data_IF_767603902040
#
_entry.id   IF_767603902040
#
_cell.length_a   1.000
_cell.length_b   1.000
_cell.length_c   1.000
_cell.angle_alpha   90.00
_cell.angle_beta   90.00
_cell.angle_gamma   90.00
#
_symmetry.space_group_name_H-M   'P 1'
#
loop_
_entity.id
_entity.type
_entity.pdbx_description
1 polymer ?
#
# COMPACT_ATOMS: atom_id res chain seq x y z
N UNK A 1 -30.79 10.98 15.21
CA UNK A 1 -31.01 9.71 14.97
C UNK A 1 -31.25 9.11 16.23
N UNK A 2 -32.35 8.36 16.38
CA UNK A 2 -33.29 7.96 17.57
C UNK A 2 -32.72 6.97 18.15
N UNK A 3 -32.49 7.29 20.07
CA UNK A 3 -30.94 6.41 20.98
C UNK A 3 -31.85 4.94 20.39
N UNK A 4 -32.87 4.41 20.51
CA UNK A 4 -33.85 2.83 20.30
C UNK A 4 -32.87 2.42 18.61
N UNK A 5 -32.58 3.08 17.58
CA UNK A 5 -32.44 2.86 16.42
C UNK A 5 -30.83 2.05 16.46
N UNK A 6 -29.73 2.95 17.19
CA UNK A 6 -28.54 3.22 17.60
C UNK A 6 -28.26 1.93 18.37
N UNK A 7 -29.28 1.67 19.37
CA UNK A 7 -29.08 0.62 20.24
C UNK A 7 -29.51 -0.96 19.82
N UNK A 8 -30.42 -0.85 18.72
CA UNK A 8 -30.37 -2.61 18.08
C UNK A 8 -29.14 -1.99 16.98
N UNK A 9 -29.00 -0.98 15.87
CA UNK A 9 -27.94 -1.39 15.45
C UNK A 9 -26.42 -1.86 15.73
N UNK A 10 -25.69 -0.44 16.54
CA UNK A 10 -24.58 -0.99 17.17
C UNK A 10 -23.74 -2.17 17.07
N UNK A 11 -24.63 -3.07 18.21
CA UNK A 11 -24.33 -4.99 18.38
C UNK A 11 -24.80 -5.18 16.86
N UNK A 12 -25.04 -5.60 16.42
CA UNK A 12 -25.14 -5.86 14.84
C UNK A 12 -23.68 -5.87 14.13
N UNK A 13 -23.86 -4.62 14.06
CA UNK A 13 -22.65 -3.60 13.32
C UNK A 13 -21.10 -4.00 13.57
N UNK A 14 -21.17 -4.15 15.02
CA UNK A 14 -20.08 -4.85 15.91
C UNK A 14 -19.58 -6.16 15.44
N UNK A 15 -20.46 -7.09 15.61
CA UNK A 15 -20.12 -8.11 14.73
C UNK A 15 -19.97 -8.45 13.68
N UNK A 16 -20.25 -7.70 12.76
CA UNK A 16 -20.46 -7.78 11.53
C UNK A 16 -18.66 -7.33 11.37
N UNK A 17 -18.28 -6.17 11.63
CA UNK A 17 -16.82 -5.51 11.45
C UNK A 17 -15.73 -6.40 12.26
N UNK A 18 -15.88 -7.21 13.30
CA UNK A 18 -15.38 -8.16 13.80
C UNK A 18 -15.22 -9.51 13.30
N UNK A 19 -16.46 -10.07 12.47
CA UNK A 19 -16.13 -10.80 11.99
C UNK A 19 -15.51 -10.38 10.24
N UNK A 20 -15.54 -9.32 9.81
CA UNK A 20 -14.83 -9.33 8.29
C UNK A 20 -12.70 -9.18 8.89
N UNK A 21 -13.07 -8.08 9.63
CA UNK A 21 -11.51 -8.41 10.94
C UNK A 21 -10.74 -9.42 10.77
N UNK A 22 -11.18 -10.52 11.29
CA UNK A 22 -11.22 -11.63 11.34
C UNK A 22 -11.00 -12.87 10.05
N UNK A 23 -11.99 -12.52 9.56
CA UNK A 23 -11.99 -12.80 8.11
C UNK A 23 -10.56 -12.54 7.41
N UNK A 24 -10.57 -11.28 7.15
CA UNK A 24 -9.24 -10.55 6.74
C UNK A 24 -7.67 -10.98 6.91
N UNK A 25 -7.76 -11.39 8.56
CA UNK A 25 -6.62 -11.80 9.57
C UNK A 25 -6.34 -13.20 9.22
N UNK A 26 -7.38 -13.73 8.87
CA UNK A 26 -7.16 -15.26 8.70
C UNK A 26 -6.72 -15.31 6.97
N UNK A 27 -7.27 -15.07 6.36
CA UNK A 27 -6.89 -15.07 4.43
C UNK A 27 -5.77 -15.04 4.49
N UNK A 28 -4.88 -13.28 5.37
CA UNK A 28 -3.51 -12.99 5.09
C UNK A 28 -2.52 -13.80 5.20
N UNK A 29 -2.92 -14.38 6.60
CA UNK A 29 -2.18 -15.45 7.67
C UNK A 29 -2.26 -17.17 6.78
N UNK A 30 -3.06 -17.17 6.12
CA UNK A 30 -3.16 -18.77 5.04
C UNK A 30 -2.39 -18.21 4.19
N UNK A 31 -3.02 -17.11 3.48
CA UNK A 31 -1.81 -17.00 1.88
C UNK A 31 -0.58 -17.03 2.05
N UNK A 32 -0.33 -16.16 3.33
CA UNK A 32 1.40 -15.87 3.64
C UNK A 32 2.25 -17.67 4.01
N UNK A 33 1.39 -18.26 4.73
CA UNK A 33 1.65 -19.69 5.07
C UNK A 33 2.03 -20.33 3.42
N UNK A 34 0.99 -20.23 2.20
CA UNK A 34 1.27 -20.62 1.35
C UNK A 34 2.32 -19.88 0.28
N UNK A 35 2.33 -19.24 0.40
CA UNK A 35 3.29 -17.95 -0.17
C UNK A 35 4.47 -17.36 0.37
N UNK A 36 5.54 -17.76 0.21
CA UNK A 36 6.82 -17.28 0.57
C UNK A 36 7.47 -16.65 0.05
N UNK A 37 8.30 -15.57 0.46
CA UNK A 37 9.91 -15.24 -0.11
C UNK A 37 10.99 -15.40 0.06
N UNK A 38 11.78 -16.45 0.00
CA UNK A 38 13.27 -16.44 0.38
C UNK A 38 14.29 -15.40 0.22
N UNK A 39 14.86 -15.08 0.98
CA UNK A 39 15.63 -13.95 0.85
C UNK A 39 16.93 -14.96 1.00
N UNK A 40 17.57 -14.39 0.15
CA UNK A 40 19.14 -15.63 -0.28
C UNK A 40 19.74 -14.15 0.79
N UNK A 41 19.98 -13.26 1.14
CA UNK A 41 20.89 -12.07 1.49
C UNK A 41 21.02 -12.44 3.33
N UNK A 42 19.73 -12.81 3.79
CA UNK A 42 19.84 -12.78 5.30
C UNK A 42 19.79 -13.96 5.24
N UNK A 43 19.03 -14.82 4.41
CA UNK A 43 18.95 -16.19 5.01
C UNK A 43 17.54 -16.16 5.57
N UNK A 44 16.44 -15.39 5.41
CA UNK A 44 14.97 -15.52 5.96
C UNK A 44 14.51 -15.88 4.80
N UNK A 45 13.11 -16.54 5.51
CA UNK A 45 12.27 -16.50 4.38
C UNK A 45 10.74 -15.82 5.37
N UNK A 46 10.19 -14.86 4.35
CA UNK A 46 8.75 -14.03 4.53
C UNK A 46 7.98 -14.11 4.10
N UNK A 47 6.44 -14.39 5.09
CA UNK A 47 5.18 -14.54 4.49
C UNK A 47 5.40 -13.50 3.35
N UNK A 48 4.16 -13.68 2.11
CA UNK A 48 3.51 -12.80 1.43
C UNK A 48 2.62 -12.04 1.51
N UNK A 49 1.35 -11.46 1.23
CA UNK A 49 0.87 -10.12 1.50
C UNK A 49 0.69 -10.17 2.64
N UNK A 50 2.40 -10.01 3.56
CA UNK A 50 2.56 -9.16 4.82
C UNK A 50 1.81 -7.79 5.09
N UNK A 51 1.69 -6.85 3.67
CA UNK A 51 1.08 -5.82 4.04
C UNK A 51 -0.72 -5.77 4.46
N UNK A 52 -1.31 -7.28 4.66
CA UNK A 52 -2.56 -7.46 4.94
C UNK A 52 -2.19 -8.16 6.36
N UNK A 53 -1.17 -8.94 6.99
CA UNK A 53 -0.68 -9.33 8.56
C UNK A 53 -0.74 -8.18 9.15
N UNK A 54 -0.16 -8.96 10.55
CA UNK A 54 -0.16 -8.29 12.20
C UNK A 54 0.22 -6.99 12.06
N UNK A 55 1.58 -7.03 10.86
CA UNK A 55 2.05 -5.65 10.92
C UNK A 55 1.76 -4.64 9.74
N UNK A 56 0.43 -4.87 9.20
CA UNK A 56 0.42 -4.06 7.98
C UNK A 56 -0.80 -2.99 8.29
N UNK A 57 -0.62 -1.97 7.37
CA UNK A 57 -1.11 -0.80 7.89
C UNK A 57 -2.93 -1.25 7.92
N UNK A 58 -3.42 -2.35 6.97
CA UNK A 58 -4.49 -3.18 7.23
C UNK A 58 -4.70 -4.05 8.37
N UNK A 59 -3.88 -3.69 8.80
CA UNK A 59 -4.06 -4.55 10.23
C UNK A 59 -4.70 -4.15 11.24
N UNK A 60 -4.26 -5.14 12.42
CA UNK A 60 -4.89 -4.94 13.71
C UNK A 60 -4.89 -3.12 14.29
N UNK A 61 -3.45 -3.11 14.39
CA UNK A 61 -2.86 -1.86 14.52
C UNK A 61 -3.86 -0.52 14.05
N UNK A 62 -4.36 -0.46 13.16
CA UNK A 62 -4.95 0.53 12.21
C UNK A 62 -6.87 -0.08 13.00
N UNK A 63 -7.32 -0.81 11.80
CA UNK A 63 -8.92 -1.38 12.18
C UNK A 63 -8.62 -1.63 13.75
N UNK A 64 -8.29 -2.51 14.18
CA UNK A 64 -8.01 -2.80 16.02
C UNK A 64 -8.25 -1.45 16.15
N UNK A 65 -7.56 -0.18 15.87
CA UNK A 65 -7.82 0.92 16.91
C UNK A 65 -8.82 1.89 16.68
N UNK A 66 -9.11 1.50 15.41
CA UNK A 66 -10.66 2.39 14.89
C UNK A 66 -12.12 1.09 15.75
N UNK A 67 -11.93 0.05 15.43
CA UNK A 67 -12.99 -0.89 16.23
C UNK A 67 -12.82 -0.91 17.25
N UNK A 68 -12.22 -0.57 18.03
CA UNK A 68 -11.56 -0.45 19.87
C UNK A 68 -12.29 0.99 20.42
N UNK A 69 -12.63 2.18 19.08
CA UNK A 69 -12.53 3.62 19.22
C UNK A 69 -13.78 3.58 19.05
N UNK A 70 -14.59 2.76 18.21
CA UNK A 70 -16.13 2.86 17.30
C UNK A 70 -16.93 2.94 18.66
N UNK A 71 -17.91 3.61 18.91
CA UNK A 71 -19.31 4.01 19.68
C UNK A 71 -20.62 4.47 18.71
N UNK A 72 -19.95 4.91 17.42
CA UNK A 72 -21.68 4.90 17.19
C UNK A 72 -22.12 4.26 15.72
N UNK A 73 -22.79 4.26 15.36
CA UNK A 73 -23.32 4.06 14.10
C UNK A 73 -22.51 4.62 12.91
N UNK A 74 -22.08 5.33 12.98
CA UNK A 74 -21.26 6.04 11.76
C UNK A 74 -19.46 5.37 11.96
N UNK A 75 -19.79 5.01 13.45
CA UNK A 75 -18.07 4.59 13.00
C UNK A 75 -17.83 3.45 12.81
N UNK A 76 -19.02 2.75 13.29
CA UNK A 76 -18.78 1.52 12.69
C UNK A 76 -19.54 1.06 11.25
N UNK A 77 -19.96 1.86 10.53
CA UNK A 77 -20.05 1.87 9.13
C UNK A 77 -18.97 2.12 8.74
N UNK A 78 -18.15 3.04 8.80
CA UNK A 78 -16.58 3.38 8.39
C UNK A 78 -15.73 1.74 8.46
N UNK A 79 -15.83 1.73 9.52
CA UNK A 79 -14.62 0.61 10.08
C UNK A 79 -15.11 -0.60 8.82
N UNK A 80 -16.62 -1.01 8.42
CA UNK A 80 -17.05 -2.08 7.66
C UNK A 80 -16.86 -1.59 6.77
N UNK A 81 -16.88 -0.09 5.79
CA UNK A 81 -16.50 0.05 4.47
C UNK A 81 -15.09 -0.28 4.31
N UNK A 82 -14.12 0.40 5.05
CA UNK A 82 -12.81 -0.13 5.12
C UNK A 82 -12.12 -1.73 5.45
N UNK A 83 -13.18 -2.43 6.26
CA UNK A 83 -12.70 -3.37 6.19
C UNK A 83 -13.30 -4.39 4.84
N UNK A 84 -13.90 -4.04 3.93
CA UNK A 84 -14.39 -4.52 2.97
C UNK A 84 -13.75 -4.06 1.80
N UNK A 85 -13.09 -2.44 1.97
CA UNK A 85 -11.82 -2.24 1.05
C UNK A 85 -10.66 -3.10 0.81
N UNK A 86 -10.11 -3.20 2.46
CA UNK A 86 -9.23 -4.31 2.60
C UNK A 86 -9.18 -5.60 2.39
N UNK A 87 -10.43 -6.38 2.32
CA UNK A 87 -10.81 -7.67 1.50
C UNK A 87 -11.21 -7.99 -0.22
N UNK A 88 -11.50 -6.56 -0.68
CA UNK A 88 -11.40 -6.44 -1.93
C UNK A 88 -10.25 -6.34 -2.45
N UNK A 89 -9.15 -5.77 -1.65
CA UNK A 89 -7.83 -5.56 -2.55
C UNK A 89 -6.84 -6.24 -1.90
N UNK A 90 -7.61 -7.50 -1.22
CA UNK A 90 -6.35 -8.67 -0.69
C UNK A 90 -6.90 -9.39 -2.06
N UNK A 91 -8.54 -9.66 -1.91
CA UNK A 91 -8.63 -10.55 -2.85
C UNK A 91 -8.08 -9.98 -4.51
N UNK A 92 -7.84 -8.70 -4.61
CA UNK A 92 -7.31 -8.91 -6.11
C UNK A 92 -5.57 -9.18 -5.65
N UNK A 93 -5.15 -9.03 -4.75
CA UNK A 93 -3.39 -9.20 -4.43
C UNK A 93 -3.66 -10.74 -5.07
N UNK A 94 -4.09 -11.55 -4.45
CA UNK A 94 -4.64 -13.17 -4.59
C UNK A 94 -4.43 -13.32 -5.65
N UNK A 95 -5.44 -12.67 -6.63
CA UNK A 95 -5.94 -13.17 -8.24
C UNK A 95 -5.17 -12.53 -8.73
N UNK A 96 -4.40 -11.86 -8.80
CA UNK A 96 -3.15 -11.07 -9.24
C UNK A 96 -1.56 -12.09 -9.37
N UNK A 97 -1.49 -12.58 -8.21
CA UNK A 97 -0.33 -13.66 -8.07
C UNK A 97 -0.09 -13.79 -8.97
N UNK A 98 -0.99 -14.98 -9.10
CA UNK A 98 -0.74 -16.22 -10.27
C UNK A 98 -0.50 -15.83 -11.68
N UNK A 99 -0.79 -14.49 -11.91
CA UNK A 99 -1.09 -13.82 -13.32
C UNK A 99 0.30 -13.39 -13.61
N UNK A 100 0.72 -14.05 -14.89
CA UNK A 100 2.05 -14.19 -15.94
C UNK A 100 1.58 -12.99 -17.19
N UNK A 101 1.15 -12.10 -16.85
CA UNK A 101 0.67 -11.01 -17.71
C UNK A 101 2.12 -10.54 -17.46
N UNK A 102 3.20 -9.59 -18.58
CA UNK A 102 4.08 -8.86 -18.19
C UNK A 102 3.50 -7.50 -17.39
N UNK A 103 3.99 -6.96 -16.62
CA UNK A 103 4.06 -6.18 -15.52
C UNK A 103 3.51 -4.99 -16.14
N UNK A 104 4.23 -4.55 -17.41
CA UNK A 104 3.89 -3.34 -18.38
C UNK A 104 2.50 -3.40 -19.43
N UNK A 105 1.96 -4.29 -19.37
CA UNK A 105 0.67 -4.54 -19.82
C UNK A 105 -0.60 -4.35 -18.74
N UNK A 106 -1.68 -4.07 -19.16
CA UNK A 106 -3.04 -4.28 -18.70
C UNK A 106 -3.15 -5.72 -17.92
N UNK A 107 -3.15 -5.61 -16.72
CA UNK A 107 -3.86 -6.72 -15.68
C UNK A 107 -5.38 -6.66 -15.69
N UNK A 108 -6.16 -7.63 -15.58
CA UNK A 108 -7.06 -8.10 -15.46
C UNK A 108 -7.45 -7.66 -14.03
N UNK A 109 -7.19 -7.79 -13.25
CA UNK A 109 -6.90 -7.29 -11.90
C UNK A 109 -7.09 -5.68 -11.94
N UNK A 110 -6.49 -4.91 -12.16
CA UNK A 110 -6.37 -3.87 -12.30
C UNK A 110 -7.96 -3.34 -12.87
N UNK A 111 -8.14 -3.41 -13.85
CA UNK A 111 -9.35 -3.26 -14.82
C UNK A 111 -10.86 -3.70 -13.51
N UNK A 112 -10.95 -5.13 -13.09
CA UNK A 112 -11.72 -5.01 -12.45
C UNK A 112 -11.63 -4.22 -11.21
N UNK A 113 -10.82 -4.04 -10.24
CA UNK A 113 -10.99 -2.95 -9.20
C UNK A 113 -11.13 -1.44 -10.01
N UNK A 114 -10.59 -0.76 -11.16
CA UNK A 114 -10.87 0.42 -11.18
C UNK A 114 -12.32 0.37 -11.52
N UNK A 115 -13.26 -0.92 -12.11
CA UNK A 115 -14.47 -1.11 -12.27
C UNK A 115 -15.21 -1.44 -10.82
N UNK A 116 -14.85 -2.31 -9.96
CA UNK A 116 -15.52 -1.74 -8.69
C UNK A 116 -15.06 -0.67 -8.26
N UNK A 117 -14.34 0.30 -8.34
CA UNK A 117 -14.54 1.33 -7.68
C UNK A 117 -14.92 2.61 -8.43
N UNK A 118 -15.18 2.47 -9.57
CA UNK A 118 -15.77 3.21 -10.44
C UNK A 118 -14.76 4.36 -11.09
N UNK A 119 -13.41 3.96 -10.88
CA UNK A 119 -12.98 4.58 -11.87
C UNK A 119 -12.13 4.57 -13.59
N UNK A 120 -13.19 3.88 -13.91
CA UNK A 120 -12.68 3.70 -15.04
C UNK A 120 -12.46 5.02 -15.98
N UNK A 121 -13.00 6.24 -15.88
CA UNK A 121 -12.97 7.29 -17.35
C UNK A 121 -12.14 8.11 -16.16
N UNK A 122 -11.37 7.96 -15.04
CA UNK A 122 -10.34 8.51 -14.07
C UNK A 122 -8.76 8.40 -14.30
N UNK A 123 -8.21 9.24 -13.78
CA UNK A 123 -6.29 9.10 -14.18
C UNK A 123 -6.59 8.54 -12.49
N UNK A 124 -6.11 6.86 -12.84
CA UNK A 124 -5.71 6.03 -11.74
C UNK A 124 -4.18 5.87 -11.42
N UNK A 125 -3.58 5.40 -10.13
CA UNK A 125 -2.12 5.32 -9.88
C UNK A 125 -2.58 3.74 -9.51
N UNK A 126 -2.27 2.61 -10.23
CA UNK A 126 -1.95 1.15 -9.31
C UNK A 126 -1.13 0.73 -8.59
N UNK A 127 -1.07 0.06 -7.75
CA UNK A 127 0.56 -0.08 -7.05
C UNK A 127 0.26 -1.44 -6.71
N UNK A 128 0.62 -2.71 -7.59
CA UNK A 128 1.00 -3.99 -7.31
C UNK A 128 2.07 -4.45 -6.27
N UNK A 129 1.38 -4.61 -4.94
CA UNK A 129 2.82 -4.72 -3.90
C UNK A 129 3.18 -6.52 -3.87
N UNK A 130 2.59 -7.21 -4.49
CA UNK A 130 3.18 -8.38 -5.05
C UNK A 130 4.12 -8.54 -6.04
N UNK A 131 3.73 -7.77 -7.01
CA UNK A 131 4.52 -7.64 -8.50
C UNK A 131 5.75 -6.23 -7.96
N UNK A 132 5.49 -5.79 -7.29
CA UNK A 132 6.79 -3.99 -6.87
C UNK A 132 6.56 -3.40 -8.39
N UNK A 133 5.26 -2.97 -8.26
CA UNK A 133 4.96 -2.22 -9.60
C UNK A 133 3.91 -1.01 -9.53
N UNK A 134 4.08 0.08 -10.29
CA UNK A 134 3.12 0.64 -10.46
C UNK A 134 2.62 0.79 -12.17
N UNK A 135 1.42 0.67 -11.90
CA UNK A 135 0.36 0.94 -13.16
C UNK A 135 -0.47 1.90 -13.26
N UNK A 136 -0.23 3.18 -14.81
CA UNK A 136 -1.09 4.39 -14.41
C UNK A 136 -2.14 4.27 -15.55
N UNK A 137 -3.21 4.49 -15.28
CA UNK A 137 -4.21 4.61 -16.40
C UNK A 137 -4.72 5.66 -16.41
N UNK A 138 -5.00 6.30 -17.37
CA UNK A 138 -6.08 7.19 -18.09
C UNK A 138 -7.40 6.76 -18.65
N UNK A 139 -8.78 6.91 -18.36
CA UNK A 139 -9.73 6.35 -19.03
C UNK A 139 -9.89 4.91 -19.24
N UNK A 140 -9.62 4.49 -18.40
CA UNK A 140 -9.14 2.83 -18.45
C UNK A 140 -8.22 2.02 -18.99
N UNK A 141 -7.69 3.04 -19.59
CA UNK A 141 -6.20 2.38 -20.33
C UNK A 141 -4.36 2.71 -19.93
N UNK A 142 -4.18 1.77 -19.85
CA UNK A 142 -2.24 2.13 -19.85
C UNK A 142 -1.74 2.84 -20.25
N UNK A 143 -1.19 3.81 -19.58
CA UNK A 143 -0.75 4.67 -20.30
C UNK A 143 0.92 4.90 -19.72
N UNK A 144 1.31 3.81 -18.75
CA UNK A 144 2.44 3.58 -18.50
C UNK A 144 2.66 2.66 -17.04
N UNK A 145 3.90 2.33 -17.16
CA UNK A 145 4.16 1.10 -15.99
C UNK A 145 5.45 0.94 -15.59
N UNK A 146 6.13 0.87 -14.21
CA UNK A 146 7.27 0.79 -13.86
C UNK A 146 7.14 0.13 -12.23
N UNK A 147 8.92 -0.27 -12.69
CA UNK A 147 9.13 -1.15 -11.04
C UNK A 147 9.42 0.22 -9.98
N UNK A 148 8.98 -0.49 -8.67
CA UNK A 148 8.80 0.34 -7.73
C UNK A 148 9.77 -0.48 -6.29
N UNK A 149 10.03 0.09 -5.08
CA UNK A 149 10.33 -0.91 -3.87
C UNK A 149 9.42 0.34 -3.26
N UNK A 150 8.18 -1.00 -2.49
CA UNK A 150 7.31 -0.33 -1.13
C UNK A 150 7.77 -0.66 0.08
N UNK A 151 7.25 -0.76 1.19
CA UNK A 151 7.56 -0.80 2.47
C UNK A 151 8.16 -2.29 2.96
N UNK A 152 9.36 -2.64 3.65
CA UNK A 152 9.13 -3.38 3.99
C UNK A 152 8.83 -4.60 4.86
N UNK A 153 8.80 -5.52 5.46
CA UNK A 153 7.75 -6.45 6.41
C UNK A 153 7.49 -5.71 7.55
N UNK A 154 8.62 -4.75 8.04
CA UNK A 154 7.96 -4.41 9.51
C UNK A 154 7.59 -3.01 9.29
N UNK A 155 7.80 -2.82 8.30
CA UNK A 155 7.18 -1.31 7.77
C UNK A 155 6.54 -1.32 6.39
N UNK A 156 5.02 -2.03 6.49
CA UNK A 156 5.08 -2.05 5.14
C UNK A 156 4.07 -0.54 4.33
N UNK A 157 3.92 -0.61 2.90
CA UNK A 157 3.18 0.41 2.46
C UNK A 157 1.58 -0.40 2.79
N UNK A 158 0.78 1.18 2.66
CA UNK A 158 -0.72 1.12 3.48
C UNK A 158 -1.43 0.13 1.85
N UNK A 159 -2.04 -0.77 1.65
CA UNK A 159 -3.04 -1.51 0.89
C UNK A 159 -4.50 -0.53 1.13
N UNK A 160 -5.55 -0.41 -0.31
CA UNK A 160 -6.56 0.40 0.23
C UNK A 160 -6.68 1.34 -0.92
N UNK A 161 -7.46 2.28 -0.96
CA UNK A 161 -8.16 2.87 -2.04
C UNK A 161 -7.82 4.45 -1.15
N UNK A 162 -6.53 5.25 -1.56
CA UNK A 162 -6.46 6.59 -1.48
C UNK A 162 -6.28 7.54 -2.76
N UNK A 163 -5.86 8.70 -2.50
CA UNK A 163 -5.77 10.05 -3.69
C UNK A 163 -4.54 10.48 -3.44
N UNK A 164 -3.69 11.57 -4.21
CA UNK A 164 -3.20 12.23 -4.02
C UNK A 164 -3.58 13.51 -3.54
N UNK A 165 -3.41 13.62 -1.95
CA UNK A 165 -3.33 14.62 -1.02
C UNK A 165 -2.48 15.82 -0.96
N UNK A 166 -1.09 15.80 -1.49
CA UNK A 166 -0.30 16.60 -1.74
C UNK A 166 0.76 16.67 -2.57
N UNK A 167 1.22 17.40 -3.15
CA UNK A 167 2.62 17.48 -3.95
C UNK A 167 3.75 18.13 -3.48
N UNK A 168 5.13 17.95 -3.54
CA UNK A 168 6.43 18.76 -3.53
C UNK A 168 7.24 18.32 -4.06
N UNK A 169 7.79 19.63 -4.99
CA UNK A 169 8.96 19.58 -5.08
C UNK A 169 9.71 20.92 -5.59
N UNK A 170 11.00 20.93 -5.23
CA UNK A 170 11.53 19.64 -4.36
C UNK A 170 11.08 19.80 -2.44
N UNK A 171 11.52 18.95 -1.68
CA UNK A 171 11.13 18.72 -0.46
C UNK A 171 12.09 18.04 0.52
N UNK A 172 12.39 18.48 1.69
CA UNK A 172 13.53 17.30 2.09
C UNK A 172 12.54 16.61 3.14
N UNK A 173 12.46 14.41 3.21
CA UNK A 173 12.26 14.18 4.41
C UNK A 173 12.94 13.80 5.51
N UNK A 174 12.11 13.89 6.66
CA UNK A 174 13.14 13.89 8.22
C UNK A 174 12.26 12.78 8.50
N UNK A 175 12.97 11.78 9.63
CA UNK A 175 12.67 10.78 10.25
C UNK A 175 11.93 11.57 11.29
N UNK A 176 11.07 11.04 12.05
CA UNK A 176 10.02 11.73 13.62
C UNK A 176 10.40 11.15 14.16
N UNK A 177 11.71 10.28 14.42
CA UNK A 177 11.65 9.22 15.54
C UNK A 177 13.85 9.51 15.75
N UNK A 178 13.99 9.04 17.08
CA UNK A 178 15.27 9.99 17.45
C UNK A 178 16.38 8.99 16.83
N UNK A 179 17.83 9.62 17.13
CA UNK A 179 18.66 8.98 16.06
C UNK A 179 19.16 7.41 16.52
N UNK A 180 18.65 7.18 17.78
CA UNK A 180 18.67 6.19 18.22
C UNK A 180 17.45 5.25 18.18
N UNK A 181 16.90 5.29 17.43
CA UNK A 181 15.79 4.40 16.43
C UNK A 181 16.18 3.67 15.72
N UNK A 182 16.10 2.61 15.43
CA UNK A 182 16.07 1.41 13.80
C UNK A 182 15.53 2.37 12.91
N UNK A 183 14.22 3.19 13.08
CA UNK A 183 13.63 3.52 11.81
C UNK A 183 14.47 5.00 11.49
N UNK A 184 15.31 5.34 12.12
CA UNK A 184 15.66 6.81 12.09
C UNK A 184 16.77 6.56 10.85
N UNK A 185 16.69 7.91 9.68
CA UNK A 185 17.29 7.86 8.88
C UNK A 185 17.88 9.45 8.74
N UNK A 186 18.87 9.87 8.25
CA UNK A 186 19.01 11.68 8.21
C UNK A 186 18.27 12.34 7.19
N UNK A 187 18.33 13.56 7.18
CA UNK A 187 18.01 14.50 6.93
C UNK A 187 17.73 14.20 5.12
N UNK A 188 16.85 13.87 4.35
CA UNK A 188 16.85 13.06 2.69
C UNK A 188 16.41 13.93 1.93
N UNK A 189 17.02 14.45 1.18
CA UNK A 189 16.48 15.24 -0.01
C UNK A 189 15.57 14.43 -1.34
N UNK A 190 14.54 14.71 -1.40
CA UNK A 190 13.17 14.53 -2.56
C UNK A 190 12.78 15.12 -3.27
N UNK A 191 13.52 14.73 -4.55
CA UNK A 191 13.09 15.93 -5.67
C UNK A 191 11.48 15.61 -6.17
N UNK A 192 10.79 14.41 -5.81
CA UNK A 192 9.72 14.76 -6.33
C UNK A 192 8.46 13.70 -4.98
N UNK A 193 7.74 14.67 -4.57
CA UNK A 193 7.06 13.89 -3.36
C UNK A 193 5.55 13.57 -4.14
N UNK A 194 4.98 12.60 -3.74
CA UNK A 194 3.31 12.72 -4.15
C UNK A 194 2.30 11.86 -2.53
N UNK A 195 2.17 12.43 -1.69
CA UNK A 195 1.50 12.43 -0.42
C UNK A 195 0.35 11.37 -0.66
N UNK A 196 0.12 10.29 -0.45
CA UNK A 196 -1.51 9.95 -0.48
C UNK A 196 -1.96 9.19 0.44
N UNK A 197 -1.78 9.27 1.43
CA UNK A 197 -1.81 9.03 3.04
C UNK A 197 -1.39 9.77 4.05
N UNK A 198 -2.60 10.49 5.02
CA UNK A 198 -2.16 11.67 6.23
C UNK A 198 -1.15 11.01 7.00
N UNK A 199 -0.54 9.76 7.44
CA UNK A 199 0.22 9.42 8.25
C UNK A 199 2.14 8.96 7.59
N UNK A 200 1.92 9.98 6.40
CA UNK A 200 3.42 10.59 5.64
C UNK A 200 3.54 9.81 4.58
N UNK A 201 2.68 8.69 3.78
CA UNK A 201 2.89 8.28 2.91
C UNK A 201 3.33 8.51 1.59
N UNK A 202 3.73 8.47 0.65
CA UNK A 202 4.40 9.21 -0.29
C UNK A 202 4.69 8.40 -1.75
N UNK A 203 4.60 8.57 -2.59
CA UNK A 203 4.92 8.04 -3.86
C UNK A 203 6.40 8.96 -3.93
N UNK A 204 7.52 8.80 -4.27
CA UNK A 204 8.86 9.33 -4.05
C UNK A 204 10.00 8.91 -4.74
N UNK A 205 10.76 10.14 -5.41
CA UNK A 205 12.00 9.03 -5.89
C UNK A 205 13.03 8.89 -4.56
N UNK A 206 13.99 7.98 -5.13
CA UNK A 206 14.56 7.69 -4.50
C UNK A 206 16.25 7.38 -5.05
N UNK A 207 16.88 8.41 -4.63
CA UNK A 207 18.33 8.69 -5.33
C UNK A 207 19.84 7.69 -4.68
N UNK A 208 19.11 7.01 -3.65
CA UNK A 208 20.12 6.02 -2.75
C UNK A 208 19.35 4.54 -3.03
N UNK A 209 18.86 3.87 -4.04
CA UNK A 209 18.46 2.66 -4.88
C UNK A 209 18.52 2.87 -6.16
N UNK A 210 19.58 1.82 -6.55
CA UNK A 210 19.60 1.44 -8.29
C UNK A 210 18.17 0.23 -8.94
N UNK A 211 18.07 -0.63 -7.87
CA UNK A 211 16.92 -1.67 -8.64
C UNK A 211 15.70 -1.41 -7.85
N UNK A 212 14.60 -1.93 -8.62
CA UNK A 212 13.59 -1.72 -8.23
C UNK A 212 13.04 -3.16 -9.05
N UNK A 213 11.51 -3.18 -8.64
CA UNK A 213 10.95 -4.39 -8.78
C UNK A 213 10.72 -5.76 -8.01
N UNK A 214 10.15 -7.07 -8.18
CA UNK A 214 10.44 -7.92 -7.69
C UNK A 214 11.46 -8.19 -6.34
N UNK A 215 10.99 -8.68 -4.82
CA UNK A 215 12.17 -9.33 -4.42
C UNK A 215 12.89 -7.69 -3.25
N UNK A 216 12.75 -6.29 -4.21
CA UNK A 216 13.42 -5.10 -3.53
C UNK A 216 12.79 -4.45 -2.07
N UNK A 217 11.66 -4.91 -1.70
CA UNK A 217 10.99 -4.65 -0.37
C UNK A 217 11.31 -5.78 0.58
N UNK A 218 12.38 -6.48 0.40
CA UNK A 218 13.11 -7.72 1.16
C UNK A 218 14.59 -7.28 1.20
N UNK A 219 15.09 -7.77 2.19
CA UNK A 219 16.79 -7.43 1.92
C UNK A 219 17.21 -7.68 0.82
N UNK A 220 18.37 -7.81 0.41
CA UNK A 220 18.67 -8.11 -1.04
C UNK A 220 20.09 -6.98 -1.23
N UNK A 221 20.92 -7.45 -1.90
CA UNK A 221 22.01 -6.27 -2.19
C UNK A 221 21.78 -5.43 -3.48
N UNK A 222 22.24 -4.29 -3.41
CA UNK A 222 21.46 -3.37 -4.49
C UNK A 222 23.59 -2.65 -4.67
N UNK A 223 24.02 -3.12 -5.91
CA UNK A 223 25.24 -2.86 -6.18
C UNK A 223 25.78 -1.31 -6.74
N UNK A 224 24.47 -0.77 -7.43
CA UNK A 224 24.35 0.53 -7.61
C UNK A 224 23.80 1.24 -6.57
N UNK A 225 23.52 0.97 -5.07
CA UNK A 225 22.66 2.17 -4.28
C UNK A 225 23.47 2.33 -3.09
N UNK A 226 23.14 3.03 -2.08
CA UNK A 226 23.63 3.02 -1.03
C UNK A 226 23.64 2.32 0.15
N UNK A 227 24.03 2.01 1.20
CA UNK A 227 23.12 1.06 2.29
C UNK A 227 21.84 1.36 2.90
N UNK A 228 21.29 2.06 2.55
CA UNK A 228 19.77 2.36 2.88
C UNK A 228 18.69 1.73 1.48
N UNK A 229 19.48 1.14 1.18
CA UNK A 229 18.93 0.52 0.14
C UNK A 229 18.49 -0.77 -0.33
N UNK A 230 19.24 -1.52 0.77
CA UNK A 230 19.49 -3.34 1.13
C UNK A 230 18.70 -3.90 1.79
N UNK A 231 16.98 -2.92 2.10
CA UNK A 231 15.71 -3.30 2.54
C UNK A 231 14.59 -2.22 1.88
N UNK A 232 13.08 -2.97 1.88
CA UNK A 232 12.27 -2.01 1.81
C UNK A 232 12.11 -0.53 1.89
N UNK A 233 11.34 0.32 1.77
CA UNK A 233 10.85 1.35 2.28
C UNK A 233 10.04 1.51 3.77
N UNK A 234 10.48 2.51 4.35
CA UNK A 234 9.29 2.73 5.42
C UNK A 234 7.64 3.13 5.24
N UNK A 235 7.31 2.53 4.32
CA UNK A 235 5.82 2.30 3.77
C UNK A 235 5.88 2.89 2.55
N UNK A 236 6.42 4.51 1.76
CA UNK A 236 6.66 5.22 1.16
C UNK A 236 6.56 4.01 -0.54
N UNK A 237 6.14 4.63 -1.47
CA UNK A 237 6.81 3.93 -2.75
C UNK A 237 7.94 4.35 -3.49
N UNK A 238 9.10 4.03 -3.48
CA UNK A 238 10.20 4.42 -4.00
C UNK A 238 10.33 3.89 -5.48
N UNK A 239 10.84 5.23 -6.28
CA UNK A 239 10.46 4.58 -7.67
C UNK A 239 12.55 5.75 -8.05
N UNK A 240 12.49 5.24 -9.33
CA UNK A 240 13.81 6.27 -10.03
C UNK A 240 13.11 7.45 -10.23
N UNK A 241 14.11 9.01 -10.09
CA UNK A 241 14.01 9.84 -10.76
C UNK A 241 13.08 10.09 -12.01
N UNK A 242 13.37 10.00 -12.58
CA UNK A 242 12.68 10.09 -13.99
C UNK A 242 10.94 9.46 -13.98
N UNK A 243 11.00 8.33 -13.52
CA UNK A 243 9.80 7.79 -13.27
C UNK A 243 8.90 8.41 -12.24
N UNK A 244 9.62 9.16 -11.19
CA UNK A 244 8.85 10.02 -10.07
C UNK A 244 8.71 11.68 -10.82
N UNK A 245 9.42 12.04 -11.45
CA UNK A 245 9.38 13.28 -12.40
C UNK A 245 7.88 13.10 -13.47
N UNK A 246 7.99 11.83 -14.41
CA UNK A 246 6.72 11.91 -14.89
C UNK A 246 5.56 11.36 -14.47
N UNK A 247 5.54 10.77 -12.97
CA UNK A 247 4.18 10.65 -12.64
C UNK A 247 3.76 12.06 -11.56
N UNK A 248 4.67 12.81 -11.14
CA UNK A 248 4.55 13.98 -10.80
C UNK A 248 3.56 15.01 -11.80
N UNK A 249 4.05 15.01 -12.92
CA UNK A 249 3.39 15.20 -14.02
C UNK A 249 2.46 15.11 -14.51
N UNK A 250 2.01 13.94 -14.65
CA UNK A 250 0.87 13.33 -14.70
C UNK A 250 -0.09 13.14 -13.57
N UNK A 251 -0.20 13.16 -12.67
CA UNK A 251 -1.08 13.32 -11.17
C UNK A 251 -1.32 14.75 -10.90
N UNK A 252 -2.59 14.64 -10.53
CA UNK A 252 -3.31 16.23 -10.11
C UNK A 252 -3.32 15.48 -8.21
N UNK A 253 -3.92 16.41 -7.63
CA UNK A 253 -4.62 16.33 -6.29
C UNK A 253 -5.76 15.37 -6.52
N UNK A 254 -6.30 14.94 -5.32
CA UNK A 254 -7.50 13.82 -6.12
C UNK A 254 -7.21 12.76 -7.13
N UNK A 255 -6.11 12.38 -7.63
CA UNK A 255 -5.69 11.66 -8.33
C UNK A 255 -5.89 9.99 -7.64
N UNK A 256 -6.92 9.52 -8.00
CA UNK A 256 -7.15 7.80 -7.29
C UNK A 256 -5.75 7.09 -7.50
N UNK A 257 -5.40 6.06 -5.75
CA UNK A 257 -4.29 5.74 -6.23
C UNK A 257 -5.24 4.04 -5.62
N UNK A 258 -4.82 2.96 -6.45
CA UNK A 258 -5.56 1.70 -5.73
C UNK A 258 -4.03 0.86 -5.36
N UNK A 259 -3.57 0.32 -4.24
CA UNK A 259 -2.87 -0.13 -3.79
C UNK A 259 -3.06 -1.72 -3.16
N UNK A 260 -2.98 -2.42 -4.15
CA UNK A 260 -3.44 -4.38 -3.61
C UNK A 260 -2.19 -5.26 -3.73
#
# INVERSE_FOLDING_TARGET
MNTDVAAIQIPAMKTESTFLFQELQQDAATFGKQHTYYDAYSNTTYPLGYEYGPNGAASPLWLQGELSAAQTVADYQQAIEDLNMDLTNFQAMVADFGDKTPYNQVHQTDIQLMQHYHYMNEKVVVVALSEQVIRVYADGKLVNAFQVTTGQPDLPSPPGTWWVEGKQSPTEFKADVPPSSPDWYPPTPINYAMQFHSHGYFLHDSWWRSQYGPGTNFPHLDPGGTQYSIHGSHGCVNMSKDNAAWLYGFVQLYTHILIY
#
